data_IF_542006391094
#
_entry.id   IF_542006391094
#
_cell.length_a   1.000
_cell.length_b   1.000
_cell.length_c   1.000
_cell.angle_alpha   90.00
_cell.angle_beta   90.00
_cell.angle_gamma   90.00
#
_symmetry.space_group_name_H-M   'P 1'
#
loop_
_entity.id
_entity.type
_entity.pdbx_description
1 polymer ?
#
# COMPACT_ATOMS: atom_id res chain seq x y z
N UNK A 1 13.93 -16.86 19.96
CA UNK A 1 14.40 -16.24 18.98
C UNK A 1 13.61 -16.55 17.65
N UNK A 2 11.99 -16.53 17.56
CA UNK A 2 11.23 -16.10 16.82
C UNK A 2 10.42 -15.23 16.06
N UNK A 3 10.42 -13.81 16.26
CA UNK A 3 10.07 -12.87 16.32
C UNK A 3 10.67 -12.17 14.82
N UNK A 4 11.84 -12.12 14.32
CA UNK A 4 12.50 -11.35 13.11
C UNK A 4 11.77 -12.28 11.99
N UNK A 5 11.33 -13.56 11.49
CA UNK A 5 10.85 -13.82 10.28
C UNK A 5 9.49 -13.58 10.04
N UNK A 6 8.65 -12.99 10.80
CA UNK A 6 7.55 -12.85 10.51
C UNK A 6 6.98 -11.19 10.25
N UNK A 7 7.94 -10.56 10.70
CA UNK A 7 8.29 -8.86 10.50
C UNK A 7 8.16 -8.49 8.97
N UNK A 8 9.18 -9.64 8.65
CA UNK A 8 9.90 -9.64 7.01
C UNK A 8 8.72 -9.70 6.47
N UNK A 9 8.03 -10.66 6.51
CA UNK A 9 7.09 -11.01 5.10
C UNK A 9 6.00 -9.96 5.47
N UNK A 10 5.59 -9.40 6.43
CA UNK A 10 4.70 -8.68 6.34
C UNK A 10 4.93 -7.12 5.59
N UNK A 11 6.18 -6.86 5.38
CA UNK A 11 7.08 -5.47 4.72
C UNK A 11 7.53 -5.99 3.99
N UNK A 12 7.84 -7.39 3.42
CA UNK A 12 7.44 -7.49 2.07
C UNK A 12 6.41 -7.54 1.04
N UNK A 13 5.08 -7.70 1.66
CA UNK A 13 3.85 -7.62 1.41
C UNK A 13 3.64 -6.17 1.30
N UNK A 14 3.69 -5.34 2.21
CA UNK A 14 3.31 -4.11 1.98
C UNK A 14 3.82 -3.77 0.90
N UNK A 15 5.54 -3.82 0.51
CA UNK A 15 6.23 -3.23 -0.63
C UNK A 15 5.59 -3.65 -1.74
N UNK A 16 4.96 -4.74 -2.14
CA UNK A 16 4.50 -5.19 -2.94
C UNK A 16 3.38 -4.69 -2.98
N UNK A 17 2.57 -4.22 -2.43
CA UNK A 17 0.96 -3.69 -2.60
C UNK A 17 1.35 -1.90 -2.68
N UNK A 18 2.43 -1.55 -2.06
CA UNK A 18 2.55 -0.21 -2.42
C UNK A 18 3.39 -0.03 -4.20
N UNK A 19 4.02 -0.78 -4.50
CA UNK A 19 4.54 -0.71 -5.76
C UNK A 19 3.73 -0.98 -6.78
N UNK A 20 2.86 -1.99 -6.85
CA UNK A 20 1.48 -2.11 -7.35
C UNK A 20 0.60 -0.83 -7.43
N UNK A 21 0.37 0.03 -6.44
CA UNK A 21 -0.38 1.46 -6.67
C UNK A 21 0.56 2.69 -7.23
N UNK A 22 2.15 2.63 -7.12
CA UNK A 22 3.10 3.30 -7.73
C UNK A 22 2.84 3.21 -9.08
N UNK A 23 2.81 1.89 -9.71
CA UNK A 23 2.76 1.55 -11.10
C UNK A 23 1.47 1.75 -12.04
N UNK A 24 0.55 2.10 -11.07
CA UNK A 24 -0.81 2.33 -11.70
C UNK A 24 -1.10 3.90 -11.74
N UNK A 25 0.03 4.08 -10.51
CA UNK A 25 -0.94 5.49 -10.23
C UNK A 25 -2.25 6.26 -9.58
N UNK A 26 -3.28 5.25 -10.20
CA UNK A 26 -4.66 5.51 -9.36
C UNK A 26 -5.20 3.72 -9.78
N UNK A 27 -5.64 3.42 -8.46
CA UNK A 27 -5.67 1.98 -8.34
C UNK A 27 -7.28 1.78 -7.65
N UNK A 28 -8.55 1.02 -8.02
CA UNK A 28 -9.45 1.08 -6.54
C UNK A 28 -9.40 0.01 -6.02
N UNK A 29 -10.15 -0.23 -5.08
CA UNK A 29 -9.58 -1.29 -3.65
C UNK A 29 -9.70 -2.38 -4.55
N UNK A 30 -10.65 -2.84 -5.16
CA UNK A 30 -11.56 -4.08 -5.62
C UNK A 30 -10.32 -4.60 -6.84
N UNK A 31 -9.86 -3.83 -7.55
CA UNK A 31 -9.11 -4.08 -8.77
C UNK A 31 -7.39 -4.15 -7.98
N UNK A 32 -7.00 -3.51 -6.56
CA UNK A 32 -5.48 -3.80 -5.91
C UNK A 32 -5.91 -5.28 -5.16
N UNK A 33 -6.91 -5.76 -4.65
CA UNK A 33 -7.35 -6.63 -4.08
C UNK A 33 -6.96 -8.21 -5.41
N UNK A 34 -7.76 -7.63 -6.35
CA UNK A 34 -7.30 -8.94 -7.40
C UNK A 34 -5.82 -8.78 -8.14
N UNK A 35 -5.13 -8.20 -8.01
CA UNK A 35 -3.68 -8.01 -8.37
C UNK A 35 -3.04 -8.41 -7.34
N UNK A 36 -3.21 -8.19 -6.32
CA UNK A 36 -2.69 -8.52 -4.85
C UNK A 36 -2.82 -10.14 -4.46
N UNK A 37 -3.58 -10.50 -4.95
CA UNK A 37 -4.15 -11.92 -4.70
C UNK A 37 -4.45 -11.91 -2.94
N UNK A 38 -4.80 -10.31 -2.50
CA UNK A 38 -4.91 -10.18 -1.16
C UNK A 38 -6.79 -9.77 -0.80
N UNK A 39 -7.32 -10.71 -0.01
CA UNK A 39 -8.70 -11.00 0.74
C UNK A 39 -9.19 -9.16 1.00
N UNK A 40 -10.21 -8.51 0.84
CA UNK A 40 -10.66 -6.70 1.20
C UNK A 40 -10.19 -7.13 2.75
N UNK A 41 -10.83 -8.01 3.85
CA UNK A 41 -10.38 -7.93 5.42
C UNK A 41 -8.63 -7.49 5.46
N UNK A 42 -8.30 -7.64 4.62
CA UNK A 42 -6.93 -8.23 4.61
C UNK A 42 -6.05 -7.05 3.86
N UNK A 43 -6.29 -6.55 3.22
CA UNK A 43 -6.14 -4.89 2.58
C UNK A 43 -6.47 -3.70 3.64
N UNK A 44 -7.56 -3.97 3.92
CA UNK A 44 -7.60 -3.20 5.00
C UNK A 44 -6.48 -2.57 6.23
N UNK A 45 -6.46 -4.02 6.51
CA UNK A 45 -5.18 -4.23 7.66
C UNK A 45 -4.24 -3.59 7.41
N UNK A 46 -3.82 -3.99 6.48
CA UNK A 46 -2.51 -3.71 5.56
C UNK A 46 -2.50 -1.95 5.53
N UNK A 47 -3.68 -1.19 4.91
CA UNK A 47 -3.33 0.13 4.65
C UNK A 47 -3.08 0.52 5.62
N UNK A 48 -4.21 0.28 7.03
CA UNK A 48 -3.18 1.02 8.07
C UNK A 48 -2.31 1.20 8.53
N UNK A 49 -1.26 0.03 8.12
CA UNK A 49 0.32 0.00 8.53
C UNK A 49 0.81 0.71 7.52
N UNK A 50 0.15 0.49 5.77
CA UNK A 50 1.17 1.47 4.86
C UNK A 50 1.03 2.94 5.29
N UNK A 51 -0.53 3.67 5.69
CA UNK A 51 -0.47 4.58 5.89
C UNK A 51 0.64 5.24 6.73
N UNK A 52 1.42 4.68 7.48
CA UNK A 52 1.92 5.27 8.68
C UNK A 52 3.49 5.09 8.08
N UNK A 53 3.60 4.18 7.13
CA UNK A 53 5.36 3.87 6.01
C UNK A 53 5.17 4.24 5.44
N UNK A 54 4.70 4.63 3.95
CA UNK A 54 4.18 5.12 3.30
C UNK A 54 3.84 6.61 3.12
N UNK A 55 4.51 7.58 2.92
CA UNK A 55 3.36 8.96 3.33
C UNK A 55 3.18 9.45 1.47
N UNK A 56 3.61 8.57 0.74
CA UNK A 56 3.81 8.85 -0.76
C UNK A 56 2.01 8.11 -1.35
N UNK A 57 1.62 7.26 -0.39
CA UNK A 57 0.30 6.40 -0.77
C UNK A 57 -0.65 7.07 0.09
N UNK A 58 -2.17 7.24 -0.70
CA UNK A 58 -3.02 7.87 0.35
C UNK A 58 -4.20 7.07 -0.46
N UNK A 59 -5.24 6.90 0.35
CA UNK A 59 -6.93 6.42 -0.12
C UNK A 59 -7.89 7.23 0.10
N UNK A 60 -8.73 7.66 -0.67
CA UNK A 60 -9.65 8.24 -1.31
C UNK A 60 -11.12 7.49 -1.53
N UNK A 61 -12.43 7.45 -1.34
CA UNK A 61 -13.52 7.56 -1.85
C UNK A 61 -13.39 5.59 -2.67
N UNK A 62 -12.57 5.29 -2.15
CA UNK A 62 -12.46 3.60 -2.97
C UNK A 62 -11.29 3.64 -3.60
N UNK A 63 -10.38 4.28 -3.90
CA UNK A 63 -9.07 4.37 -4.91
C UNK A 63 -8.09 4.93 -4.15
N UNK A 64 -6.91 4.00 -4.04
CA UNK A 64 -5.66 4.40 -3.85
C UNK A 64 -4.38 5.05 -4.84
N UNK A 65 -4.10 6.09 -4.56
CA UNK A 65 -3.25 6.99 -5.18
C UNK A 65 -1.97 7.40 -5.01
N UNK A 66 -0.68 7.67 -5.79
CA UNK A 66 0.19 8.20 -5.39
C UNK A 66 0.18 9.59 -5.41
N UNK A 67 -0.02 10.17 -4.23
CA UNK A 67 0.22 11.63 -3.81
C UNK A 67 1.93 11.94 -4.80
N UNK A 68 1.49 12.86 -5.58
CA UNK A 68 2.62 13.59 -6.33
C UNK A 68 3.22 14.39 -5.09
N UNK A 69 4.42 14.11 -4.59
CA UNK A 69 5.18 14.85 -3.78
C UNK A 69 5.00 16.24 -4.53
N UNK A 70 4.70 17.35 -3.82
CA UNK A 70 4.63 18.72 -3.81
C UNK A 70 6.42 18.66 -4.93
N UNK A 71 6.11 19.14 -6.02
CA UNK A 71 7.57 19.97 -6.08
C UNK A 71 7.45 21.38 -4.59
N UNK A 72 8.28 21.21 -3.97
CA UNK A 72 9.06 22.14 -3.24
C UNK A 72 9.98 22.59 -3.68
N UNK A 73 9.32 24.09 -4.95
CA UNK A 73 9.73 25.18 -5.54
C UNK A 73 10.00 26.15 -4.30
N UNK A 74 11.50 25.78 -4.31
CA UNK A 74 12.31 26.97 -3.70
C UNK A 74 13.78 27.18 -4.01
#
# INVERSE_FOLDING_TARGET
MKTKKFENRIMAKLNEIAEIIRREGKISFGKLCVKAHIAPPTLYNYWRAMRDLFNDIDYEGGIFFVKQRGENHE
#
